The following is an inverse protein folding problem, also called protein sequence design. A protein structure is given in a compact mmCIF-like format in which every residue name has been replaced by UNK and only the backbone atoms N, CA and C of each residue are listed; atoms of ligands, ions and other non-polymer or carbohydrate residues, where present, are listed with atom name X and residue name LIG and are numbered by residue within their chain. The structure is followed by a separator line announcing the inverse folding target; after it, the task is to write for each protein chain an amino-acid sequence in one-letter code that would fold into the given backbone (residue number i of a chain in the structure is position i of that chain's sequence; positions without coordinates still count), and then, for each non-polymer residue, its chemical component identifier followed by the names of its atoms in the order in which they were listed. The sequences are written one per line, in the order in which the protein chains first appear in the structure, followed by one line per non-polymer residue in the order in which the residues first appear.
data_IF_375253663679
#
_entry.id   IF_375253663679
#
_cell.length_a   1.000
_cell.length_b   1.000
_cell.length_c   1.000
_cell.angle_alpha   90.00
_cell.angle_beta   90.00
_cell.angle_gamma   90.00
#
_symmetry.space_group_name_H-M   'P 1'
#
loop_
_entity.id
_entity.type
_entity.pdbx_description
1 polymer ?
#
# COMPACT_ATOMS: atom_id res chain seq x y z
N UNK A 1 -26.04 4.40 -8.07
CA UNK A 1 -25.73 3.87 -7.28
C UNK A 1 -24.86 5.72 -6.68
N UNK A 2 -24.37 5.37 -5.18
CA UNK A 2 -23.96 6.88 -4.69
C UNK A 2 -22.72 7.05 -5.06
N UNK A 3 -22.54 8.16 -5.65
CA UNK A 3 -21.23 8.92 -5.38
C UNK A 3 -20.00 9.02 -4.37
N UNK A 4 -18.74 8.38 -4.93
CA UNK A 4 -17.80 8.39 -3.97
C UNK A 4 -17.41 10.01 -3.13
N UNK A 5 -16.95 9.76 -2.14
CA UNK A 5 -16.78 11.42 -1.76
C UNK A 5 -16.03 12.64 -2.25
N UNK A 6 -16.41 13.29 -1.94
CA UNK A 6 -15.38 14.56 -2.64
C UNK A 6 -14.95 16.03 -2.00
N UNK A 7 -13.99 16.47 -1.51
CA UNK A 7 -13.83 17.49 -1.22
C UNK A 7 -13.29 18.93 -1.66
N UNK A 8 -14.28 19.80 -2.40
CA UNK A 8 -13.74 20.69 -3.64
C UNK A 8 -13.33 19.63 -4.68
N UNK A 9 -11.88 19.88 -5.22
CA UNK A 9 -11.33 18.98 -6.16
C UNK A 9 -10.47 17.78 -5.66
N UNK A 10 -10.32 17.51 -4.46
CA UNK A 10 -10.16 16.19 -3.57
C UNK A 10 -10.92 15.66 -3.89
N UNK A 11 -10.26 14.14 -4.24
CA UNK A 11 -11.27 12.82 -4.59
C UNK A 11 -10.46 11.71 -3.69
N UNK A 12 -11.57 10.72 -3.86
CA UNK A 12 -10.87 9.50 -3.10
C UNK A 12 -9.83 9.11 -3.70
N UNK A 13 -8.80 8.53 -2.95
CA UNK A 13 -7.61 7.83 -3.78
C UNK A 13 -7.10 6.33 -2.85
N UNK A 14 -7.79 5.40 -3.98
CA UNK A 14 -7.63 4.12 -3.21
C UNK A 14 -6.28 3.72 -3.36
N UNK A 15 -5.49 3.56 -1.89
CA UNK A 15 -4.00 4.23 -2.03
C UNK A 15 -3.06 2.22 -2.07
N UNK A 16 -4.15 1.42 -2.22
CA UNK A 16 -3.71 -0.02 -2.81
C UNK A 16 -4.96 -0.75 -3.67
N UNK A 17 -4.33 -1.05 -4.80
CA UNK A 17 -4.84 -1.76 -6.24
C UNK A 17 -4.01 -2.54 -6.95
N UNK A 18 -4.57 -3.99 -6.86
CA UNK A 18 -3.16 -4.58 -7.32
C UNK A 18 -3.64 -4.96 -9.11
N UNK A 19 -2.46 -4.49 -9.41
CA UNK A 19 -2.60 -4.74 -11.09
C UNK A 19 -1.46 -5.69 -11.97
N UNK A 20 -2.19 -6.44 -13.06
CA UNK A 20 -0.75 -7.05 -13.69
C UNK A 20 -0.30 -6.53 -15.13
N UNK A 21 0.45 -7.38 -15.90
CA UNK A 21 0.98 -8.59 -15.59
C UNK A 21 1.29 -8.60 -14.53
N UNK A 22 1.57 -10.20 -14.16
CA UNK A 22 1.97 -11.15 -12.77
C UNK A 22 1.89 -12.78 -13.29
N UNK A 23 2.31 -13.22 -12.31
CA UNK A 23 1.97 -14.45 -11.97
C UNK A 23 1.02 -14.84 -11.63
N UNK A 24 0.20 -14.13 -10.79
CA UNK A 24 -0.89 -13.60 -10.38
C UNK A 24 -1.78 -13.19 -11.14
N UNK A 25 -3.58 -14.03 -11.50
CA UNK A 25 -4.39 -13.50 -12.34
C UNK A 25 -4.92 -12.11 -11.84
N UNK A 26 -5.03 -10.87 -12.97
CA UNK A 26 -5.10 -9.71 -12.50
C UNK A 26 -6.46 -9.30 -13.02
N UNK A 27 -7.23 -8.86 -12.68
CA UNK A 27 -8.46 -8.06 -12.77
C UNK A 27 -8.21 -7.14 -13.76
N UNK A 28 -7.39 -6.13 -13.52
CA UNK A 28 -6.75 -5.39 -14.16
C UNK A 28 -5.12 -5.24 -14.51
N UNK A 29 -4.99 -4.62 -15.82
CA UNK A 29 -3.98 -3.78 -16.25
C UNK A 29 -3.74 -2.68 -16.15
N UNK A 30 -2.65 -1.91 -15.97
CA UNK A 30 -2.46 -0.48 -15.55
C UNK A 30 -3.80 0.33 -16.53
N UNK A 31 -3.41 0.12 -17.48
CA UNK A 31 -4.73 0.55 -18.45
C UNK A 31 -6.53 0.64 -18.35
N UNK A 32 -6.70 -0.69 -18.23
CA UNK A 32 -8.46 -0.77 -17.75
C UNK A 32 -8.38 -0.24 -16.36
N UNK A 33 -7.58 -0.14 -15.10
CA UNK A 33 -7.89 0.40 -13.92
C UNK A 33 -7.78 1.99 -13.98
N UNK A 34 -7.13 2.69 -15.00
CA UNK A 34 -6.73 3.70 -15.38
C UNK A 34 -8.33 4.27 -15.60
N UNK A 35 -8.83 3.82 -17.12
CA UNK A 35 -9.55 3.43 -17.54
C UNK A 35 -11.11 4.38 -16.30
N UNK A 36 -11.35 2.80 -15.70
CA UNK A 36 -11.94 2.80 -14.49
C UNK A 36 -12.02 4.20 -13.76
N UNK A 37 -10.78 4.18 -13.51
CA UNK A 37 -10.40 5.43 -12.12
C UNK A 37 -11.01 6.70 -12.96
N UNK A 38 -10.91 7.33 -14.16
CA UNK A 38 -11.18 8.41 -14.87
C UNK A 38 -13.06 8.41 -15.06
N UNK A 39 -13.21 7.18 -15.63
CA UNK A 39 -14.64 7.31 -15.25
C UNK A 39 -15.55 7.44 -14.25
N UNK A 40 -15.02 6.77 -13.16
CA UNK A 40 -15.47 7.01 -11.86
C UNK A 40 -15.46 7.89 -10.87
N UNK A 41 -14.45 8.43 -11.22
CA UNK A 41 -13.77 9.98 -10.45
C UNK A 41 -13.17 9.41 -9.23
N UNK A 42 -11.98 8.73 -9.21
CA UNK A 42 -11.50 8.46 -7.71
C UNK A 42 -10.25 8.23 -8.39
N UNK A 43 -9.12 8.64 -7.70
CA UNK A 43 -7.28 8.55 -7.91
C UNK A 43 -6.81 7.00 -7.45
N UNK A 44 -5.81 6.48 -7.41
CA UNK A 44 -5.50 5.16 -7.37
C UNK A 44 -4.01 4.93 -7.38
N UNK A 45 -3.73 4.17 -6.58
CA UNK A 45 -1.82 3.39 -6.19
C UNK A 45 -1.85 1.70 -7.10
N UNK A 46 -0.93 1.97 -7.87
CA UNK A 46 -1.24 0.76 -9.07
C UNK A 46 0.08 -0.34 -8.13
N UNK A 47 -0.23 -1.41 -7.49
CA UNK A 47 0.34 -1.97 -7.02
C UNK A 47 0.58 -3.51 -7.92
N UNK A 48 2.14 -4.07 -7.67
CA UNK A 48 2.53 -5.81 -8.55
C UNK A 48 3.39 -5.71 -7.73
N UNK A 49 3.72 -7.23 -7.58
CA UNK A 49 4.62 -7.89 -6.69
C UNK A 49 5.77 -8.67 -7.09
N UNK A 50 5.98 -8.28 -8.10
CA UNK A 50 6.99 -8.81 -8.81
C UNK A 50 8.05 -7.51 -9.69
N UNK A 51 7.38 -6.73 -10.34
CA UNK A 51 7.62 -5.43 -10.84
C UNK A 51 7.41 -3.91 -10.49
N UNK A 52 8.05 -3.00 -10.51
CA UNK A 52 7.41 -1.16 -10.03
C UNK A 52 6.90 -1.01 -11.26
N UNK A 53 5.72 -0.74 -11.04
CA UNK A 53 4.33 0.06 -11.91
C UNK A 53 4.83 1.38 -12.45
N UNK A 54 5.45 2.75 -11.37
CA UNK A 54 5.96 3.32 -11.84
C UNK A 54 5.85 3.86 -13.57
N UNK A 55 6.42 2.74 -14.13
CA UNK A 55 7.29 3.02 -15.39
C UNK A 55 5.63 3.00 -16.44
N UNK A 56 4.93 2.11 -16.10
CA UNK A 56 3.58 1.41 -16.66
C UNK A 56 2.72 2.74 -16.71
N UNK A 57 2.39 3.48 -15.52
CA UNK A 57 1.77 4.48 -15.14
C UNK A 57 2.23 5.84 -15.63
N UNK A 58 3.39 5.68 -15.40
CA UNK A 58 4.15 7.53 -16.16
C UNK A 58 3.42 7.14 -17.67
N UNK A 59 3.17 5.90 -18.55
CA UNK A 59 2.91 6.38 -20.04
C UNK A 59 1.75 6.10 -19.95
N UNK A 60 0.74 6.53 -18.98
CA UNK A 60 -0.64 6.04 -18.93
C UNK A 60 -1.55 7.64 -18.33
N UNK A 61 -1.05 8.26 -18.00
CA UNK A 61 -0.78 9.90 -17.28
C UNK A 61 -1.41 10.72 -18.35
N UNK A 62 -2.15 11.35 -18.05
CA UNK A 62 -2.46 12.59 -19.18
C UNK A 62 -2.64 13.90 -18.56
N UNK A 63 -2.23 15.38 -19.36
CA UNK A 63 -1.97 16.45 -18.91
C UNK A 63 -3.54 16.71 -17.90
N UNK A 64 -4.89 16.23 -18.75
CA UNK A 64 -5.96 16.62 -18.21
C UNK A 64 -6.51 16.15 -17.43
N UNK A 65 -5.93 14.50 -16.42
CA UNK A 65 -6.57 13.81 -15.90
C UNK A 65 -6.85 14.39 -14.37
N UNK A 66 -7.82 14.19 -14.00
CA UNK A 66 -9.05 15.03 -13.16
C UNK A 66 -8.62 14.04 -12.02
N UNK A 67 -8.14 12.78 -11.90
CA UNK A 67 -7.68 11.91 -11.01
C UNK A 67 -6.25 11.40 -11.07
N UNK A 68 -5.70 10.94 -9.60
CA UNK A 68 -4.71 10.45 -9.06
C UNK A 68 -4.43 8.93 -9.98
N UNK A 69 -3.36 8.60 -10.79
CA UNK A 69 -2.70 7.53 -11.32
C UNK A 69 -1.33 7.79 -10.48
N UNK A 70 -0.99 6.91 -9.24
CA UNK A 70 0.19 6.90 -8.97
C UNK A 70 0.58 5.01 -9.16
N UNK A 71 2.14 5.19 -9.25
CA UNK A 71 2.68 4.07 -9.46
C UNK A 71 3.32 3.72 -8.19
N UNK A 72 4.06 2.15 -7.87
CA UNK A 72 4.47 1.72 -6.87
C UNK A 72 5.86 0.74 -7.41
N UNK A 73 6.41 0.59 -6.07
CA UNK A 73 7.42 -0.69 -5.80
C UNK A 73 7.30 -1.74 -4.79
N UNK A 74 7.05 -3.11 -4.94
CA UNK A 74 6.99 -3.81 -3.40
C UNK A 74 8.47 -4.49 -3.54
N UNK A 75 9.36 -4.08 -2.39
CA UNK A 75 10.54 -3.99 -2.23
C UNK A 75 10.77 -6.07 -2.50
N UNK A 76 9.94 -6.86 -2.86
CA UNK A 76 10.11 -8.19 -2.47
C UNK A 76 11.74 -8.75 -3.17
N UNK A 77 11.82 -9.55 -3.43
CA UNK A 77 12.97 -10.09 -3.89
C UNK A 77 12.94 -10.00 -5.50
N UNK A 78 12.23 -10.08 -6.00
CA UNK A 78 11.82 -10.34 -7.30
C UNK A 78 12.23 -9.22 -7.70
N UNK A 79 11.96 -7.94 -7.28
CA UNK A 79 11.85 -6.42 -7.67
C UNK A 79 13.51 -5.87 -6.93
N UNK A 80 14.12 -6.58 -6.17
CA UNK A 80 15.61 -5.98 -6.04
C UNK A 80 15.70 -6.05 -3.88
N UNK A 81 14.79 -6.64 -3.26
CA UNK A 81 14.82 -6.65 -2.31
C UNK A 81 14.54 -5.64 -1.36
N UNK A 82 14.98 -5.56 0.03
CA UNK A 82 14.96 -4.17 0.88
C UNK A 82 16.53 -4.04 0.90
N UNK A 83 16.50 -3.09 -0.81
CA UNK A 83 18.35 -2.39 -0.51
C UNK A 83 16.93 -1.21 -1.45
N UNK A 84 18.59 -0.02 -2.24
CA UNK A 84 17.88 1.06 -2.67
C UNK A 84 17.42 0.49 -4.20
N UNK A 85 17.77 -0.58 -5.02
CA UNK A 85 18.21 -1.45 -6.03
C UNK A 85 16.69 -1.02 -6.41
N UNK A 86 15.23 -1.58 -5.90
CA UNK A 86 13.98 -1.70 -5.95
C UNK A 86 13.58 -0.12 -6.16
N UNK A 87 13.89 1.30 -5.12
CA UNK A 87 13.60 2.22 -5.24
C UNK A 87 13.81 2.75 -6.49
N UNK A 88 15.22 2.94 -6.59
CA UNK A 88 16.15 2.96 -8.02
C UNK A 88 15.59 2.90 -9.22
N UNK A 89 15.00 1.54 -9.46
CA UNK A 89 14.18 1.16 -10.70
C UNK A 89 13.00 1.53 -10.68
N UNK A 90 11.91 1.89 -9.68
CA UNK A 90 11.10 2.65 -10.01
C UNK A 90 11.00 4.05 -10.05
N UNK A 91 11.92 4.59 -9.67
CA UNK A 91 12.25 6.35 -9.89
C UNK A 91 12.71 6.36 -11.34
N UNK A 92 13.42 5.11 -11.56
CA UNK A 92 13.75 5.33 -13.28
C UNK A 92 12.48 5.59 -14.09
N UNK A 93 11.38 4.72 -13.55
CA UNK A 93 10.41 4.92 -14.71
C UNK A 93 9.19 5.86 -14.35
N UNK A 94 9.82 6.75 -13.32
CA UNK A 94 8.63 7.36 -12.75
C UNK A 94 8.64 8.56 -13.20
N UNK A 95 8.78 9.15 -14.81
CA UNK A 95 8.37 9.88 -15.44
C UNK A 95 7.88 9.81 -16.99
N UNK A 96 7.14 11.45 -16.66
CA UNK A 96 6.16 11.89 -18.04
C UNK A 96 6.44 11.95 -19.18
N UNK A 97 7.58 12.44 -18.97
CA UNK A 97 8.65 13.44 -20.37
C UNK A 97 10.16 12.42 -20.53
N UNK A 98 9.76 11.27 -21.37
CA UNK A 98 10.55 9.95 -21.81
C UNK A 98 12.13 11.02 -21.97
N UNK A 99 12.61 12.34 -22.35
CA UNK A 99 13.53 12.72 -22.40
C UNK A 99 14.18 13.40 -21.98
N UNK A 100 13.43 13.58 -20.10
CA UNK A 100 14.08 15.18 -19.37
C UNK A 100 15.17 14.00 -18.78
N UNK A 101 16.45 14.28 -18.14
CA UNK A 101 17.20 14.04 -17.08
C UNK A 101 16.95 13.05 -16.31
N UNK A 102 15.80 13.92 -15.35
CA UNK A 102 15.15 13.36 -14.07
C UNK A 102 14.18 13.12 -13.72
N UNK A 103 13.57 11.87 -12.85
CA UNK A 103 12.10 11.51 -12.96
C UNK A 103 11.21 12.71 -12.64
N UNK A 104 9.80 12.46 -12.69
CA UNK A 104 9.16 13.30 -12.31
C UNK A 104 8.72 13.97 -10.18
N UNK A 105 9.08 14.83 -9.69
CA UNK A 105 8.81 15.03 -8.16
C UNK A 105 7.54 14.51 -7.46
N UNK A 106 6.78 13.83 -8.35
CA UNK A 106 5.67 13.43 -7.64
C UNK A 106 5.76 12.44 -7.35
N UNK A 107 4.97 12.13 -5.80
CA UNK A 107 5.26 10.83 -4.95
C UNK A 107 4.51 9.75 -5.17
N UNK A 108 5.26 8.59 -5.08
CA UNK A 108 4.66 7.23 -5.09
C UNK A 108 4.94 6.23 -4.15
N UNK A 109 4.44 4.73 -4.12
CA UNK A 109 4.27 4.31 -2.63
C UNK A 109 5.44 3.03 -3.03
N UNK A 110 6.53 3.03 -2.11
CA UNK A 110 7.20 2.23 -1.85
C UNK A 110 7.04 1.18 -0.75
N UNK A 111 6.59 -0.22 -1.12
CA UNK A 111 5.99 -1.30 0.11
C UNK A 111 7.79 -1.82 0.40
N UNK A 112 7.32 -1.83 1.72
CA UNK A 112 8.41 -3.13 2.13
C UNK A 112 8.16 -4.24 1.66
N UNK A 113 8.84 -5.68 1.66
CA UNK A 113 8.28 -6.80 1.09
C UNK A 113 7.14 -7.57 1.72
N UNK A 114 6.27 -7.98 0.73
CA UNK A 114 5.14 -8.77 1.28
C UNK A 114 5.57 -10.54 1.52
N UNK A 115 5.77 -10.48 -0.09
CA UNK A 115 5.59 -12.74 -0.13
C UNK A 115 6.64 -12.97 0.04
N UNK A 116 7.80 -12.48 0.45
CA UNK A 116 8.89 -13.18 1.00
C UNK A 116 9.10 -12.25 1.88
N UNK A 117 8.68 -12.15 2.96
CA UNK A 117 8.78 -11.98 4.54
C UNK A 117 8.80 -12.97 5.25
N UNK A 118 9.05 -13.44 5.84
CA UNK A 118 9.51 -14.73 6.71
C UNK A 118 8.29 -15.08 7.57
N UNK A 119 7.50 -14.14 8.27
CA UNK A 119 6.34 -13.76 8.34
C UNK A 119 5.08 -14.38 7.82
N UNK A 120 5.28 -13.58 6.57
CA UNK A 120 4.47 -14.10 5.29
C UNK A 120 4.28 -15.95 5.37
N UNK A 121 5.78 -16.27 4.77
CA UNK A 121 5.78 -17.35 4.21
C UNK A 121 5.72 -18.27 5.47
N UNK A 122 5.77 -17.68 6.82
CA UNK A 122 4.99 -19.02 7.52
C UNK A 122 3.76 -19.31 7.67
N UNK A 123 2.72 -18.00 7.65
CA UNK A 123 1.44 -18.23 7.28
C UNK A 123 1.32 -19.08 5.91
N UNK A 124 1.57 -19.08 4.95
CA UNK A 124 1.24 -19.53 3.47
C UNK A 124 1.99 -20.98 3.44
N UNK A 125 2.59 -21.65 4.12
CA UNK A 125 3.07 -22.89 4.53
C UNK A 125 4.26 -22.83 3.95
N UNK A 126 5.17 -21.93 3.63
CA UNK A 126 6.20 -21.68 3.25
C UNK A 126 6.36 -21.90 1.90
N UNK A 127 5.37 -20.95 1.45
CA UNK A 127 5.03 -20.66 -0.03
C UNK A 127 4.75 -19.16 0.06
N UNK A 128 5.13 -18.57 -1.29
CA UNK A 128 5.52 -17.07 -1.38
C UNK A 128 3.62 -16.43 -1.93
N UNK A 129 3.21 -17.45 -2.43
CA UNK A 129 1.78 -16.88 -2.86
C UNK A 129 1.10 -18.49 -2.92
N UNK A 130 -0.31 -18.39 -2.36
CA UNK A 130 -1.50 -19.53 -2.19
C UNK A 130 -2.29 -19.62 -3.74
N UNK A 131 -2.13 -21.03 -4.24
CA UNK A 131 -3.02 -21.37 -5.03
C UNK A 131 -4.33 -20.89 -5.19
N UNK A 132 -5.41 -20.72 -3.43
CA UNK A 132 -6.56 -19.84 -3.61
C UNK A 132 -6.79 -18.82 -4.05
N UNK A 133 -5.11 -18.00 -4.41
CA UNK A 133 -5.07 -16.73 -5.03
C UNK A 133 -5.37 -16.74 -6.78
N UNK A 134 -5.20 -17.90 -7.51
CA UNK A 134 -6.08 -18.24 -8.61
C UNK A 134 -4.66 -18.41 -9.83
N UNK A 135 -3.26 -18.49 -8.86
CA UNK A 135 -2.38 -18.91 -9.39
C UNK A 135 -2.28 -20.55 -9.31
N UNK A 136 -1.00 -21.13 -10.40
CA UNK A 136 -0.81 -22.60 -10.68
C UNK A 136 0.21 -22.86 -9.57
N UNK A 137 0.14 -23.78 -8.95
CA UNK A 137 1.19 -24.14 -8.14
C UNK A 137 2.32 -24.18 -8.55
N UNK A 138 2.78 -24.56 -10.03
CA UNK A 138 4.24 -23.92 -10.34
C UNK A 138 4.73 -23.02 -10.37
N UNK A 139 4.36 -21.91 -10.44
CA UNK A 139 4.47 -20.69 -10.76
C UNK A 139 4.63 -19.80 -9.30
N UNK A 140 4.43 -20.99 -8.11
CA UNK A 140 4.26 -20.62 -6.63
C UNK A 140 5.85 -20.80 -6.32
N UNK A 141 6.53 -20.64 -5.61
CA UNK A 141 7.87 -20.80 -4.56
C UNK A 141 8.26 -21.60 -3.66
N UNK A 142 8.56 -22.69 -2.62
CA UNK A 142 8.73 -22.59 -2.01
C UNK A 142 9.90 -21.96 -0.88
N UNK A 143 10.14 -21.80 0.04
CA UNK A 143 11.39 -21.16 1.12
C UNK A 143 11.42 -22.04 2.31
N UNK A 144 12.43 -22.31 2.15
CA UNK A 144 13.08 -23.31 3.09
C UNK A 144 13.23 -22.31 4.69
N UNK A 145 13.05 -22.93 5.90
CA UNK A 145 12.90 -22.14 6.95
C UNK A 145 13.91 -21.29 7.65
N UNK A 146 13.67 -19.93 7.45
CA UNK A 146 14.73 -18.87 7.59
C UNK A 146 15.22 -17.91 6.67
N UNK A 147 14.51 -18.43 5.13
CA UNK A 147 14.99 -18.14 4.13
C UNK A 147 14.29 -16.88 3.94
N UNK A 148 13.50 -16.72 4.41
CA UNK A 148 12.41 -15.45 3.86
C UNK A 148 13.17 -14.23 4.60
N UNK A 149 12.32 -12.79 4.14
CA UNK A 149 13.41 -11.94 4.95
C UNK A 149 12.86 -11.84 6.17
N UNK A 150 13.44 -11.06 6.95
CA UNK A 150 13.28 -10.76 7.90
C UNK A 150 13.90 -9.19 8.37
N UNK A 151 13.79 -8.59 9.17
CA UNK A 151 14.09 -6.96 9.87
C UNK A 151 14.69 -7.74 11.06
N UNK A 152 16.28 -7.19 11.31
CA UNK A 152 16.93 -7.59 11.89
C UNK A 152 17.76 -6.64 12.75
N UNK A 153 17.48 -6.21 14.18
CA UNK A 153 18.50 -5.07 14.34
C UNK A 153 19.96 -5.09 14.20
N UNK A 154 19.97 -6.94 14.77
CA UNK A 154 21.73 -7.22 14.73
C UNK A 154 22.40 -7.56 14.18
N UNK A 155 21.53 -7.61 12.39
CA UNK A 155 22.30 -7.98 11.37
C UNK A 155 22.63 -6.64 10.59
N UNK A 156 23.94 -6.01 10.99
CA UNK A 156 24.56 -4.95 10.28
C UNK A 156 24.58 -5.04 8.67
N UNK A 157 24.20 -6.05 7.86
CA UNK A 157 24.47 -5.47 6.24
C UNK A 157 22.91 -5.33 6.24
N UNK A 158 21.65 -6.35 6.51
CA UNK A 158 20.44 -5.95 6.92
C UNK A 158 19.71 -4.28 7.01
N UNK A 159 20.54 -3.82 8.01
CA UNK A 159 20.73 -2.52 8.23
C UNK A 159 21.19 -1.31 7.73
N UNK A 160 22.12 -1.89 7.13
CA UNK A 160 22.77 -1.19 5.85
C UNK A 160 21.94 -0.82 4.71
N UNK A 161 21.21 -1.80 4.40
CA UNK A 161 20.27 -1.88 3.28
C UNK A 161 19.13 -1.40 3.76
N UNK A 162 18.76 -1.44 4.60
CA UNK A 162 17.52 -0.94 4.61
C UNK A 162 17.33 0.80 4.85
N UNK A 163 18.48 1.07 5.22
CA UNK A 163 18.83 2.28 5.31
C UNK A 163 19.35 3.10 4.25
N UNK A 164 19.85 2.24 2.89
CA UNK A 164 19.90 2.85 1.77
C UNK A 164 18.43 2.80 0.97
N UNK A 165 17.52 1.85 1.52
CA UNK A 165 16.42 2.28 1.00
C UNK A 165 15.73 3.36 1.32
N UNK A 166 15.44 3.35 2.78
CA UNK A 166 15.01 4.58 3.08
C UNK A 166 15.93 5.94 3.40
N UNK A 167 16.82 6.11 2.35
CA UNK A 167 17.28 7.34 2.41
C UNK A 167 17.02 7.60 1.19
N UNK A 168 17.27 6.50 -0.07
CA UNK A 168 16.67 6.71 -1.41
C UNK A 168 15.03 7.78 -1.41
N UNK A 169 14.00 7.17 -0.55
CA UNK A 169 12.53 7.25 0.20
C UNK A 169 12.45 8.99 0.83
N UNK A 170 13.73 8.97 1.44
CA UNK A 170 13.54 10.49 2.09
C UNK A 170 14.06 11.11 1.08
N UNK A 171 14.62 11.06 0.34
CA UNK A 171 15.20 12.19 -0.59
C UNK A 171 14.55 12.55 -1.55
N UNK A 172 13.56 11.43 -1.63
CA UNK A 172 12.58 11.57 -2.98
C UNK A 172 11.39 12.51 -2.14
N UNK A 173 11.04 11.94 -1.10
CA UNK A 173 9.93 12.47 -0.47
C UNK A 173 8.60 11.48 -0.69
N UNK A 174 9.12 10.38 -0.52
CA UNK A 174 8.38 8.95 -0.61
C UNK A 174 7.58 8.47 0.20
N UNK A 175 6.28 8.13 -0.38
CA UNK A 175 5.82 6.93 0.55
C UNK A 175 6.07 6.03 1.16
N UNK A 176 6.39 5.35 2.08
CA UNK A 176 6.79 4.47 2.72
C UNK A 176 5.46 3.55 3.38
N UNK A 177 5.22 2.55 2.68
CA UNK A 177 4.21 1.41 3.44
C UNK A 177 4.83 -0.08 4.05
N UNK A 178 4.88 -0.40 4.77
CA UNK A 178 5.38 -1.41 5.91
C UNK A 178 5.59 -3.00 5.23
N UNK A 179 4.62 -3.08 4.47
CA UNK A 179 4.66 -4.63 3.79
C UNK A 179 4.01 -5.55 4.55
N UNK A 180 4.48 -6.90 4.29
CA UNK A 180 3.87 -7.84 5.40
C UNK A 180 4.95 -8.61 6.23
N UNK A 181 5.80 -7.09 6.90
CA UNK A 181 6.50 -7.50 7.80
C UNK A 181 5.86 -7.93 9.30
N UNK A 182 6.16 -8.77 10.14
CA UNK A 182 5.74 -9.52 11.61
C UNK A 182 5.46 -7.61 12.51
N UNK A 183 4.78 -8.04 13.38
CA UNK A 183 4.20 -6.88 14.45
C UNK A 183 6.12 -6.15 15.00
N UNK A 184 7.04 -6.53 15.20
CA UNK A 184 8.12 -6.34 15.23
C UNK A 184 9.05 -5.74 14.85
N UNK A 185 9.05 -5.67 13.71
CA UNK A 185 9.26 -5.74 12.13
C UNK A 185 8.89 -4.12 11.62
N UNK A 186 7.42 -4.19 11.76
CA UNK A 186 6.04 -3.48 11.36
C UNK A 186 7.05 -1.84 12.43
N UNK A 187 7.16 -1.97 13.41
CA UNK A 187 6.91 -0.81 14.72
C UNK A 187 8.64 -0.26 14.50
N UNK A 188 9.63 -1.49 13.98
CA UNK A 188 11.14 -1.58 14.09
C UNK A 188 10.92 -0.05 12.95
N UNK A 189 10.62 -0.80 11.66
CA UNK A 189 10.96 0.21 10.46
C UNK A 189 10.26 1.50 10.19
N UNK A 190 9.16 1.19 10.90
CA UNK A 190 8.27 3.14 11.04
C UNK A 190 9.08 4.11 12.26
N UNK A 191 9.64 3.54 13.26
CA UNK A 191 10.52 4.11 13.94
C UNK A 191 12.11 4.50 13.09
N UNK A 192 11.99 3.99 12.78
CA UNK A 192 13.89 3.96 12.08
C UNK A 192 13.46 4.95 10.43
N UNK A 193 12.55 4.49 9.76
CA UNK A 193 11.96 5.44 9.34
C UNK A 193 11.44 7.27 9.59
N UNK A 194 10.97 7.50 10.45
CA UNK A 194 10.65 8.65 11.28
C UNK A 194 12.10 9.28 11.35
N UNK A 195 12.82 8.30 12.53
CA UNK A 195 14.54 9.03 12.58
C UNK A 195 14.93 9.32 11.25
N UNK A 196 14.64 8.69 10.21
CA UNK A 196 15.53 9.43 8.74
C UNK A 196 14.84 10.31 8.04
N UNK A 197 13.58 11.17 8.75
CA UNK A 197 13.03 12.26 8.37
C UNK A 197 11.61 11.72 7.26
N UNK A 198 11.24 10.33 7.26
CA UNK A 198 10.48 9.98 5.79
C UNK A 198 9.11 10.43 6.71
N UNK A 199 8.48 11.32 6.53
CA UNK A 199 7.12 11.96 7.29
C UNK A 199 5.40 11.39 6.65
N UNK A 200 5.67 10.37 5.48
CA UNK A 200 5.10 9.61 4.69
C UNK A 200 4.81 8.35 5.12
N UNK A 201 4.65 7.44 6.10
CA UNK A 201 4.42 6.36 6.61
C UNK A 201 2.93 5.59 6.52
N UNK A 202 2.29 4.13 6.01
CA UNK A 202 1.59 3.44 6.07
C UNK A 202 2.27 2.14 6.56
N UNK A 203 1.22 1.61 7.91
CA UNK A 203 1.14 0.47 8.36
C UNK A 203 0.56 -0.10 7.21
N UNK A 204 0.62 -1.02 6.60
CA UNK A 204 0.34 -1.98 5.54
C UNK A 204 -0.93 -3.02 6.26
N UNK A 205 -1.66 -3.49 6.58
CA UNK A 205 -3.14 -4.24 6.98
C UNK A 205 -2.30 -4.18 8.56
N UNK A 206 -2.54 -3.65 9.50
CA UNK A 206 -1.97 -3.55 10.87
C UNK A 206 -2.76 -4.73 11.77
N UNK A 207 -3.69 -4.88 10.95
CA UNK A 207 -4.51 -6.07 11.67
C UNK A 207 -4.31 -7.41 11.04
N UNK A 208 -3.77 -7.79 10.47
CA UNK A 208 -3.25 -8.75 9.38
C UNK A 208 -2.56 -9.60 10.14
N UNK A 209 -2.69 -11.22 10.00
CA UNK A 209 -2.81 -12.13 11.18
C UNK A 209 -1.41 -12.55 11.01
N UNK A 210 -0.41 -11.81 10.34
CA UNK A 210 1.23 -11.93 10.29
C UNK A 210 1.37 -10.68 11.22
N UNK A 211 0.99 -9.04 11.74
CA UNK A 211 1.45 -8.05 11.91
C UNK A 211 0.42 -7.94 13.54
N UNK A 212 -1.20 -8.51 13.75
CA UNK A 212 -1.46 -8.28 14.43
C UNK A 212 -1.64 -7.12 15.74
N UNK A 213 -1.13 -6.07 15.05
CA UNK A 213 -1.29 -4.79 16.05
C UNK A 213 -2.81 -4.64 16.84
N UNK A 214 -2.32 -4.22 17.79
CA UNK A 214 -4.32 -3.63 18.73
C UNK A 214 -3.97 -1.92 18.89
N UNK A 215 -5.14 -1.64 18.25
CA UNK A 215 -5.90 -0.37 18.09
C UNK A 215 -4.88 0.76 19.10
N UNK A 216 -4.53 0.10 20.18
CA UNK A 216 -3.69 1.10 21.36
C UNK A 216 -2.00 1.30 20.71
N UNK A 217 -1.66 0.46 19.89
CA UNK A 217 -0.20 0.21 19.92
C UNK A 217 -0.35 1.31 18.51
N UNK A 218 -1.11 1.08 17.50
CA UNK A 218 -1.89 1.62 16.20
C UNK A 218 -1.76 3.02 16.61
N UNK A 219 -2.18 3.77 17.32
CA UNK A 219 -2.87 4.98 18.00
C UNK A 219 -1.27 5.83 18.19
N UNK A 220 -0.65 5.51 19.19
CA UNK A 220 0.57 5.71 19.19
C UNK A 220 1.79 5.56 18.29
N UNK A 221 1.81 4.62 17.56
CA UNK A 221 2.49 4.89 15.99
C UNK A 221 2.10 5.82 15.57
N UNK A 222 0.67 6.38 15.09
CA UNK A 222 0.27 7.81 14.68
C UNK A 222 0.49 9.18 15.05
N UNK A 223 0.30 8.76 16.71
CA UNK A 223 0.82 10.43 17.42
C UNK A 223 2.35 10.53 17.34
N UNK A 224 3.31 9.28 17.63
CA UNK A 224 4.49 9.85 17.74
C UNK A 224 5.23 9.76 16.28
N UNK A 225 5.02 8.70 15.08
CA UNK A 225 5.58 8.51 14.32
C UNK A 225 4.98 9.13 13.11
N UNK A 226 3.57 9.91 13.41
CA UNK A 226 2.86 10.19 11.56
C UNK A 226 2.32 8.78 11.13
N UNK A 227 2.45 7.47 11.43
CA UNK A 227 2.56 6.60 10.89
C UNK A 227 0.61 6.12 10.57
N UNK A 228 -0.13 6.07 9.45
CA UNK A 228 -1.65 5.80 9.10
C UNK A 228 -1.62 4.28 9.21
N UNK A 229 -2.33 4.02 10.12
CA UNK A 229 -3.02 2.83 9.91
C UNK A 229 -4.07 2.08 8.21
N UNK A 230 -3.58 1.30 7.28
CA UNK A 230 -4.34 1.09 6.27
C UNK A 230 -5.64 0.09 6.74
N UNK A 231 -6.79 0.25 6.52
CA UNK A 231 -7.99 -0.66 6.67
C UNK A 231 -8.16 -1.27 5.19
N UNK A 232 -7.92 -2.10 4.82
CA UNK A 232 -7.98 -2.89 3.68
C UNK A 232 -9.93 -3.63 3.13
N UNK A 233 -10.44 -3.02 2.17
CA UNK A 233 -11.69 -3.84 2.08
C UNK A 233 -11.22 -5.22 2.05
N UNK A 234 -10.37 -5.60 1.07
CA UNK A 234 -10.03 -7.10 0.97
C UNK A 234 -9.99 -8.35 1.96
N UNK A 235 -9.46 -7.61 3.46
CA UNK A 235 -9.37 -8.36 4.38
C UNK A 235 -10.52 -8.79 4.95
N UNK A 236 -11.60 -7.88 5.09
CA UNK A 236 -12.96 -8.39 5.46
C UNK A 236 -13.66 -9.95 4.80
N UNK A 237 -12.94 -10.29 3.42
CA UNK A 237 -13.59 -11.59 2.71
C UNK A 237 -12.71 -12.38 3.06
N UNK A 238 -11.20 -11.60 2.90
CA UNK A 238 -9.78 -13.02 2.88
C UNK A 238 -9.55 -13.48 3.76
N UNK A 239 -9.14 -12.72 5.05
CA UNK A 239 -8.41 -12.93 6.27
C UNK A 239 -9.16 -12.95 7.77
N UNK A 240 -10.47 -13.19 7.08
CA UNK A 240 -11.57 -13.73 8.59
C UNK A 240 -11.83 -11.68 9.61
N UNK A 241 -11.43 -10.96 9.01
CA UNK A 241 -11.43 -9.80 9.91
C UNK A 241 -12.94 -9.32 9.82
N UNK A 242 -13.31 -8.86 10.56
CA UNK A 242 -14.82 -7.87 11.02
C UNK A 242 -15.09 -6.91 10.39
N UNK A 243 -15.79 -6.02 10.25
CA UNK A 243 -16.08 -4.88 10.34
C UNK A 243 -16.28 -3.64 11.97
N UNK A 244 -16.83 -4.68 13.06
CA UNK A 244 -16.49 -4.60 14.46
C UNK A 244 -15.07 -4.23 14.27
N UNK A 245 -14.23 -4.80 14.01
CA UNK A 245 -12.57 -4.92 14.62
C UNK A 245 -12.22 -3.47 13.93
N UNK A 246 -12.46 -3.35 12.70
CA UNK A 246 -12.39 -1.82 11.91
C UNK A 246 -12.98 -0.70 12.93
N UNK A 247 -13.91 -0.94 13.27
CA UNK A 247 -14.49 -0.05 14.01
C UNK A 247 -13.74 0.27 15.31
N UNK A 248 -13.11 -0.73 15.93
CA UNK A 248 -12.57 -0.50 16.73
C UNK A 248 -11.25 0.41 17.26
N UNK A 249 -10.58 0.08 15.39
CA UNK A 249 -9.65 0.71 15.18
C UNK A 249 -9.83 2.18 14.94
N UNK A 250 -11.09 2.45 13.94
CA UNK A 250 -11.48 3.56 14.18
C UNK A 250 -11.18 4.60 15.28
N UNK A 251 -12.11 3.98 16.15
CA UNK A 251 -12.56 4.78 17.08
C UNK A 251 -11.38 5.03 18.31
N UNK A 252 -9.97 4.24 18.43
CA UNK A 252 -9.11 4.09 19.06
C UNK A 252 -7.91 5.03 18.19
N UNK A 253 -7.67 4.67 16.81
CA UNK A 253 -6.63 5.56 16.56
C UNK A 253 -7.17 6.82 16.10
N UNK A 254 -8.64 7.36 15.96
CA UNK A 254 -9.17 8.46 15.36
C UNK A 254 -9.39 8.88 13.87
N UNK A 255 -10.04 8.58 12.90
CA UNK A 255 -10.05 9.04 11.52
C UNK A 255 -8.79 9.58 10.95
N UNK A 256 -8.45 10.42 11.52
CA UNK A 256 -7.07 10.77 11.23
C UNK A 256 -5.66 10.41 10.96
N UNK A 257 -5.88 9.01 12.23
CA UNK A 257 -4.29 8.11 11.57
C UNK A 257 -4.73 7.12 10.96
N UNK A 258 -6.18 7.42 9.82
CA UNK A 258 -6.66 5.62 9.42
C UNK A 258 -6.62 5.82 7.56
N UNK A 259 -6.30 5.38 6.84
CA UNK A 259 -6.49 5.25 5.94
C UNK A 259 -7.78 4.24 4.93
N UNK A 260 -8.74 4.28 4.08
CA UNK A 260 -9.42 3.30 3.87
C UNK A 260 -8.87 2.46 2.55
N UNK A 261 -8.63 1.60 1.95
CA UNK A 261 -7.72 0.96 0.73
C UNK A 261 -8.95 -0.36 0.71
N UNK A 262 -8.89 -0.48 -0.57
CA UNK A 262 -9.58 -1.62 -1.41
C UNK A 262 -8.66 -2.80 -1.52
N UNK A 263 -7.40 -3.04 -1.76
CA UNK A 263 -6.30 -4.35 -1.78
C UNK A 263 -7.03 -4.80 -3.05
N UNK A 264 -7.99 -4.58 -3.53
CA UNK A 264 -8.72 -5.42 -4.68
C UNK A 264 -7.98 -5.54 -5.93
N UNK A 265 -8.07 -5.95 -7.09
CA UNK A 265 -7.56 -6.36 -8.57
C UNK A 265 -7.63 -7.98 -8.59
N UNK A 266 -7.98 -8.75 -7.74
CA UNK A 266 -7.85 -10.46 -7.66
C UNK A 266 -9.35 -10.54 -8.76
N UNK A 267 -9.21 -11.46 -9.79
CA UNK A 267 -9.82 -11.53 -10.91
C UNK A 267 -11.78 -11.66 -9.92
N UNK A 268 -11.52 -12.11 -8.60
CA UNK A 268 -13.18 -12.31 -8.13
C UNK A 268 -13.52 -11.08 -7.23
N UNK A 269 -12.47 -10.06 -7.47
CA UNK A 269 -12.98 -9.52 -6.51
C UNK A 269 -14.43 -8.20 -7.19
N UNK A 270 -15.02 -7.18 -6.72
CA UNK A 270 -15.85 -5.90 -7.12
C UNK A 270 -14.90 -5.40 -7.97
N UNK A 271 -15.46 -4.38 -8.73
CA UNK A 271 -14.66 -3.12 -9.27
C UNK A 271 -14.22 -2.55 -8.60
N UNK A 272 -12.89 -1.72 -7.89
CA UNK A 272 -12.34 -0.89 -7.43
C UNK A 272 -13.72 0.37 -7.18
N UNK A 273 -14.57 0.97 -7.79
CA UNK A 273 -15.24 1.58 -7.48
C UNK A 273 -16.60 1.45 -6.37
N UNK A 274 -17.07 -0.11 -7.18
CA UNK A 274 -18.15 -0.56 -6.45
C UNK A 274 -17.39 -1.45 -5.32
N UNK A 275 -15.93 -1.22 -5.06
CA UNK A 275 -15.80 -1.96 -3.42
C UNK A 275 -15.80 -0.71 -2.20
N UNK A 276 -15.41 0.43 -2.94
CA UNK A 276 -15.17 1.56 -1.91
C UNK A 276 -16.63 2.09 -1.61
N UNK A 277 -17.51 1.85 -2.31
CA UNK A 277 -19.14 2.30 -2.39
C UNK A 277 -19.31 1.10 -0.71
N UNK A 278 -19.12 0.00 -1.38
CA UNK A 278 -19.44 -1.41 -0.35
C UNK A 278 -18.90 -0.95 1.07
N UNK A 279 -17.75 -0.72 0.87
CA UNK A 279 -17.36 -0.48 1.95
C UNK A 279 -17.64 0.55 3.00
N UNK A 280 -17.26 2.06 2.01
CA UNK A 280 -18.18 2.93 3.10
C UNK A 280 -19.34 3.00 3.83
N UNK A 281 -20.34 2.51 2.65
CA UNK A 281 -22.02 1.96 2.87
C UNK A 281 -21.81 1.00 4.51
N UNK A 282 -21.28 -0.26 4.29
CA UNK A 282 -21.37 -0.90 5.37
C UNK A 282 -21.10 -0.56 6.83
N UNK A 283 -19.40 0.36 6.30
CA UNK A 283 -19.11 1.21 7.41
C UNK A 283 -19.80 2.33 8.21
N UNK A 284 -20.80 2.72 7.32
CA UNK A 284 -21.53 4.02 8.24
C UNK A 284 -22.90 3.84 8.61
N UNK A 285 -23.83 2.19 7.61
CA UNK A 285 -24.50 1.30 8.17
C UNK A 285 -24.04 0.87 9.64
N UNK A 286 -23.05 0.97 9.90
CA UNK A 286 -22.76 0.27 11.69
C UNK A 286 -22.02 1.55 12.76
N UNK A 287 -22.17 2.78 11.92
CA UNK A 287 -22.30 4.15 12.82
C UNK A 287 -21.30 5.00 12.43
N UNK A 288 -20.19 4.71 11.51
CA UNK A 288 -19.18 5.82 11.11
C UNK A 288 -19.51 6.78 10.58
N UNK A 289 -19.04 7.96 10.79
CA UNK A 289 -19.76 8.88 10.34
C UNK A 289 -19.20 9.68 8.91
N UNK A 290 -20.28 10.06 7.84
CA UNK A 290 -19.85 10.29 6.90
C UNK A 290 -18.52 11.37 6.95
N UNK A 291 -18.17 12.33 7.62
CA UNK A 291 -16.89 12.99 7.85
C UNK A 291 -16.13 12.44 8.18
N UNK A 292 -16.06 11.22 8.88
CA UNK A 292 -14.58 10.63 9.10
C UNK A 292 -14.47 9.50 8.12
N UNK A 293 -15.34 9.24 7.04
CA UNK A 293 -15.06 8.10 5.72
C UNK A 293 -14.68 9.31 5.11
N UNK A 294 -14.90 10.72 5.14
CA UNK A 294 -14.16 11.53 4.05
C UNK A 294 -12.62 12.10 4.76
N UNK A 295 -12.46 12.18 5.79
CA UNK A 295 -11.22 12.05 6.39
C UNK A 295 -10.05 11.23 6.20
N UNK A 296 -10.47 9.64 5.72
CA UNK A 296 -10.06 8.64 6.49
C UNK A 296 -9.44 8.09 4.21
N UNK A 297 -10.60 8.45 3.83
CA UNK A 297 -10.99 8.13 2.19
C UNK A 297 -10.32 9.18 1.03
N UNK A 298 -10.40 10.63 1.41
CA UNK A 298 -10.12 11.71 0.70
C UNK A 298 -8.71 12.27 1.19
N UNK A 299 -9.26 12.75 2.94
CA UNK A 299 -8.36 14.11 2.83
C UNK A 299 -6.80 13.53 3.66
N UNK A 300 -6.35 12.16 4.43
CA UNK A 300 -5.66 11.29 4.28
C UNK A 300 -4.72 11.18 3.24
N UNK A 301 -5.91 10.53 2.48
CA UNK A 301 -5.15 9.96 1.14
C UNK A 301 -4.15 11.15 0.19
N UNK A 302 -4.95 12.58 0.10
CA UNK A 302 -4.75 13.85 -0.70
C UNK A 302 -3.35 14.16 0.10
N UNK A 303 -3.24 13.99 1.48
CA UNK A 303 -2.35 14.63 2.19
C UNK A 303 -1.11 13.69 2.02
N UNK A 304 -1.38 12.58 1.69
CA UNK A 304 0.05 11.71 1.72
C UNK A 304 0.78 11.87 0.66
N UNK A 305 -0.59 12.33 -0.99
CA UNK A 305 0.54 12.29 -2.01
C UNK A 305 0.91 13.51 -2.75
N UNK A 306 0.22 14.67 -2.03
CA UNK A 306 0.16 16.10 -2.85
C UNK A 306 0.77 17.04 -1.86
N UNK A 307 0.13 16.87 -0.38
CA UNK A 307 0.56 18.15 0.46
C UNK A 307 2.40 17.95 0.92
N UNK A 308 2.48 19.11 1.46
CA UNK A 308 3.45 19.40 2.27
C UNK A 308 3.63 19.11 3.56
N UNK A 309 4.54 18.04 4.06
CA UNK A 309 4.82 17.09 5.76
C UNK A 309 5.80 17.56 5.68
N UNK A 310 6.47 19.34 6.40
CA UNK A 310 7.60 19.17 6.83
C UNK A 310 7.91 18.80 8.41
#
# INVERSE_FOLDING_TARGET
MKALPHVGDKRVIDMHVHIGPEFLRRKYSAETLAAEARKEGFGVVMKNHFQPTTGQVSQLRRPDDKVALVGSVALNFGCGGVDDHGVRSALSGWKRDVTAADPDSDRFVVWMPTMCCEAHLRKYNRRDLSEAWGIKGQYTRYYAEGTGYTLDEGNDDKMAALRRALQVIADNDLILATGHFDRNETLTVVRIAHEMGIRRIIMTHPLFQTTELDPETMRRMWEEYGAYSELAFVNLAMDDLSYEQYIEVIEGVGSQGVILSSDVGQVFSAGVGDALREFFSELQARGVKEDDIVQMSVMNTNKLLFEDMK
#
